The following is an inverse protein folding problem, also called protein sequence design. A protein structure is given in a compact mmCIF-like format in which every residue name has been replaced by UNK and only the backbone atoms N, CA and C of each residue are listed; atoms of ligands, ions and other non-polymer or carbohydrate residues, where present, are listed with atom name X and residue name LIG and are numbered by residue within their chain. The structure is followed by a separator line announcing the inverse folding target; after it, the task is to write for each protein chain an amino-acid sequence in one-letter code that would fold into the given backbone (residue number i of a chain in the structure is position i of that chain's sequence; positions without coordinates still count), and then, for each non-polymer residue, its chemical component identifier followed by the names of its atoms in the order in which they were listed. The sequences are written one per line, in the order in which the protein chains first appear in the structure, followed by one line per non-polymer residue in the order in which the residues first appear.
data_IF_620129039256
#
_entry.id   IF_620129039256
#
_cell.length_a   1.000
_cell.length_b   1.000
_cell.length_c   1.000
_cell.angle_alpha   90.00
_cell.angle_beta   90.00
_cell.angle_gamma   90.00
#
_symmetry.space_group_name_H-M   'P 1'
#
loop_
_entity.id
_entity.type
_entity.pdbx_description
1 polymer ?
#
# COMPACT_ATOMS: atom_id res chain seq x y z
N UNK A 1 2.66 -0.56 14.28
CA UNK A 1 1.09 -0.34 14.10
C UNK A 1 0.48 -0.07 12.79
N UNK A 2 0.18 -0.80 11.53
CA UNK A 2 -0.22 -0.50 9.80
C UNK A 2 -1.55 -0.36 10.10
N UNK A 3 -2.48 0.51 9.37
CA UNK A 3 -3.56 0.55 9.46
C UNK A 3 -4.22 1.42 7.63
N UNK A 4 -4.76 0.40 6.88
CA UNK A 4 -5.34 0.55 5.59
C UNK A 4 -6.64 1.24 5.81
N UNK A 5 -7.25 2.52 5.18
CA UNK A 5 -8.43 2.68 5.21
C UNK A 5 -8.68 3.10 3.78
N UNK A 6 -10.08 2.19 3.14
CA UNK A 6 -10.62 2.15 1.87
C UNK A 6 -9.09 2.22 0.46
N UNK A 7 -8.58 1.84 1.18
CA UNK A 7 -7.12 2.48 0.05
C UNK A 7 -7.17 1.72 -1.31
N UNK A 8 -7.64 2.67 -2.32
CA UNK A 8 -7.57 2.52 -3.89
C UNK A 8 -6.74 2.68 -4.81
N UNK A 9 -5.79 2.03 -5.94
CA UNK A 9 -5.01 2.65 -6.79
C UNK A 9 -5.46 2.19 -8.12
N UNK A 10 -5.64 2.98 -8.47
CA UNK A 10 -5.67 2.60 -10.25
C UNK A 10 -4.92 3.39 -11.24
N UNK A 11 -3.57 2.25 -11.99
CA UNK A 11 -2.88 2.32 -13.08
C UNK A 11 -3.55 2.87 -14.82
N UNK A 12 -2.79 3.62 -15.46
CA UNK A 12 -2.73 4.32 -16.39
C UNK A 12 -4.94 4.73 -16.58
N UNK A 13 -5.26 5.23 -15.36
CA UNK A 13 -6.55 5.88 -15.54
C UNK A 13 -6.79 6.93 -16.81
N UNK A 14 -8.12 6.34 -17.24
CA UNK A 14 -8.82 6.88 -18.43
C UNK A 14 -8.30 6.46 -19.58
N UNK A 15 -7.52 5.26 -19.95
CA UNK A 15 -6.92 4.63 -20.90
C UNK A 15 -7.92 3.31 -21.30
N UNK A 16 -7.42 2.86 -22.73
CA UNK A 16 -7.74 1.70 -22.48
C UNK A 16 -7.16 0.40 -21.76
N UNK A 17 -5.91 0.63 -20.86
CA UNK A 17 -4.94 -0.06 -19.91
C UNK A 17 -5.40 0.00 -18.83
N UNK A 18 -6.17 1.01 -18.44
CA UNK A 18 -6.54 1.23 -17.09
C UNK A 18 -7.10 -0.16 -16.12
N UNK A 19 -6.64 0.21 -15.36
CA UNK A 19 -6.39 -1.10 -13.84
C UNK A 19 -6.63 -0.96 -12.79
N UNK A 20 -7.37 -1.18 -12.21
CA UNK A 20 -7.81 -1.21 -10.67
C UNK A 20 -6.86 -2.31 -9.68
N UNK A 21 -6.38 -1.80 -9.37
CA UNK A 21 -5.21 -2.77 -8.94
C UNK A 21 -5.65 -2.59 -7.23
N UNK A 22 -6.27 -1.92 -6.74
CA UNK A 22 -6.63 -2.20 -5.29
C UNK A 22 -8.07 -1.01 -5.50
N UNK A 23 -8.87 -2.02 -4.32
CA UNK A 23 -10.24 -1.08 -4.91
C UNK A 23 -10.84 -1.19 -3.40
N UNK A 24 -10.96 -0.23 -2.82
CA UNK A 24 -11.19 -0.21 -0.96
C UNK A 24 -10.63 -0.72 -0.40
N UNK A 25 -9.66 -1.09 -0.53
CA UNK A 25 -8.45 -2.35 -0.18
C UNK A 25 -8.44 -1.39 1.98
N UNK A 26 -8.94 -2.33 2.73
CA UNK A 26 -8.57 -2.08 4.49
C UNK A 26 -8.26 -3.15 5.05
N UNK A 27 -7.44 -2.73 5.73
CA UNK A 27 -6.38 -3.81 6.78
C UNK A 27 -6.23 -3.19 7.75
N UNK A 28 -5.74 -3.76 8.85
CA UNK A 28 -5.02 -3.05 10.17
C UNK A 28 -4.38 -4.33 10.89
N UNK A 29 -3.50 -3.81 11.14
CA UNK A 29 -2.54 -4.48 11.86
C UNK A 29 -1.59 -3.96 12.99
N UNK A 30 -1.80 -4.87 14.24
CA UNK A 30 -1.35 -4.30 15.78
C UNK A 30 -0.39 -4.75 15.65
N UNK A 31 0.64 -4.37 16.71
CA UNK A 31 2.24 -4.44 17.30
C UNK A 31 2.16 -5.62 17.16
N UNK A 32 3.03 -6.63 16.65
CA UNK A 32 3.54 -8.22 16.80
C UNK A 32 3.00 -8.60 15.84
N UNK A 33 2.12 -8.20 15.14
CA UNK A 33 1.50 -9.39 14.20
C UNK A 33 2.57 -9.76 12.90
N UNK A 34 2.16 -11.40 12.81
CA UNK A 34 2.77 -11.78 11.72
C UNK A 34 2.30 -12.64 10.35
N UNK A 35 1.96 -11.76 9.16
CA UNK A 35 1.35 -12.33 8.10
C UNK A 35 1.94 -12.10 7.03
N UNK A 36 0.76 -13.46 5.97
CA UNK A 36 1.21 -13.89 4.99
C UNK A 36 0.35 -12.85 4.24
N UNK A 37 0.63 -12.84 2.80
CA UNK A 37 -0.20 -11.78 1.63
C UNK A 37 -0.09 -12.82 0.40
N UNK A 38 -1.54 -13.48 0.19
CA UNK A 38 -1.27 -14.94 -0.56
C UNK A 38 -2.73 -14.01 -1.87
N UNK A 39 -2.00 -14.41 -2.91
CA UNK A 39 -2.99 -14.26 -4.43
C UNK A 39 -2.15 -14.80 -5.58
N UNK A 40 -3.04 -15.13 -6.95
CA UNK A 40 -2.33 -15.16 -8.23
C UNK A 40 -1.46 -13.64 -8.26
N UNK A 41 -1.13 -14.01 -9.15
CA UNK A 41 -0.64 -13.38 -10.75
C UNK A 41 -1.38 -12.26 -10.82
N UNK A 42 -0.74 -10.51 -10.14
CA UNK A 42 -2.22 -9.42 -10.76
C UNK A 42 -3.05 -9.03 -9.31
N UNK A 43 -2.89 -9.93 -8.67
CA UNK A 43 -3.88 -9.53 -7.77
C UNK A 43 -3.62 -8.86 -6.11
N UNK A 44 -2.68 -7.76 -6.74
CA UNK A 44 -2.22 -6.19 -6.06
C UNK A 44 -1.21 -6.46 -5.23
N UNK A 45 -0.72 -7.71 -4.61
CA UNK A 45 -0.25 -7.52 -3.52
C UNK A 45 1.31 -6.65 -3.68
N UNK A 46 2.02 -6.99 -4.91
CA UNK A 46 3.34 -5.77 -5.06
C UNK A 46 2.33 -4.49 -5.07
N UNK A 47 1.61 -4.05 -5.84
CA UNK A 47 0.72 -2.50 -5.46
C UNK A 47 0.75 -2.26 -4.29
N UNK A 48 0.00 -2.91 -2.99
CA UNK A 48 -0.29 -3.43 -2.23
C UNK A 48 1.12 -2.12 -1.05
N UNK A 49 2.12 -3.60 -1.12
CA UNK A 49 3.69 -3.10 -0.19
C UNK A 49 3.73 -1.90 -0.98
N UNK A 50 4.19 -1.36 -2.25
CA UNK A 50 4.59 -0.42 -2.89
C UNK A 50 4.08 1.18 -2.33
N UNK A 51 2.17 0.73 -2.39
CA UNK A 51 1.59 1.79 -2.09
C UNK A 51 1.59 2.08 -0.24
N UNK A 52 1.64 1.11 0.40
CA UNK A 52 2.32 1.19 1.48
C UNK A 52 3.96 1.78 1.98
N UNK A 53 4.91 1.71 1.37
CA UNK A 53 6.41 1.97 1.60
C UNK A 53 6.37 3.35 0.29
N UNK A 54 5.41 4.04 -0.16
CA UNK A 54 5.37 5.26 -0.69
C UNK A 54 5.95 5.35 -2.25
N UNK A 55 6.18 3.90 -2.75
CA UNK A 55 6.34 4.15 -4.36
C UNK A 55 5.71 4.71 -5.15
N UNK A 56 4.18 4.10 -5.12
CA UNK A 56 3.19 4.52 -5.60
C UNK A 56 1.99 5.52 -4.61
N UNK A 57 1.71 6.53 -5.17
CA UNK A 57 0.58 6.69 -4.62
C UNK A 57 -0.52 6.47 -4.73
N UNK A 58 -1.08 6.70 -3.77
CA UNK A 58 -2.82 5.98 -3.74
C UNK A 58 -4.19 7.21 -4.39
N UNK A 59 -5.12 6.73 -5.20
CA UNK A 59 -5.82 7.70 -5.66
C UNK A 59 -6.85 8.00 -4.18
N UNK A 60 -7.29 7.45 -3.21
CA UNK A 60 -8.29 7.57 -2.26
C UNK A 60 -7.95 6.91 -1.08
N UNK A 61 -8.41 7.37 0.16
CA UNK A 61 -8.24 6.24 0.91
C UNK A 61 -7.20 6.63 2.36
N UNK A 62 -6.25 6.56 3.07
CA UNK A 62 -5.26 6.48 3.91
C UNK A 62 -4.54 5.24 4.53
N UNK A 63 -2.85 5.61 4.45
CA UNK A 63 -2.25 4.77 5.25
C UNK A 63 -1.43 5.46 6.90
N UNK A 64 -2.02 4.72 7.18
CA UNK A 64 -1.61 5.39 9.17
C UNK A 64 -0.07 4.26 9.12
N UNK A 65 0.82 4.49 9.56
CA UNK A 65 1.66 3.67 10.34
C UNK A 65 2.13 4.44 11.63
N UNK A 66 1.96 3.51 12.82
CA UNK A 66 2.19 4.05 14.28
C UNK A 66 1.54 5.63 14.46
N UNK A 67 0.23 5.17 13.97
CA UNK A 67 -0.44 6.83 14.43
C UNK A 67 -0.06 7.90 13.37
N UNK A 68 0.65 7.64 12.65
CA UNK A 68 1.22 8.75 11.82
C UNK A 68 0.42 8.82 10.57
N UNK A 69 -0.36 9.69 9.76
CA UNK A 69 -0.79 9.84 8.18
C UNK A 69 0.38 10.12 7.06
N UNK A 70 0.87 8.46 6.36
CA UNK A 70 1.94 9.03 5.53
C UNK A 70 1.51 8.77 4.01
N UNK A 71 0.17 8.86 3.67
CA UNK A 71 -0.26 8.79 2.52
C UNK A 71 0.26 9.78 1.41
N UNK A 72 0.72 10.95 1.71
CA UNK A 72 1.12 11.84 0.76
C UNK A 72 2.72 11.95 0.71
N UNK A 73 3.19 11.09 2.10
CA UNK A 73 4.53 11.17 2.09
C UNK A 73 5.32 10.61 1.00
N UNK A 74 6.69 11.04 0.64
CA UNK A 74 7.25 10.12 -0.32
C UNK A 74 8.47 8.49 0.59
N UNK A 75 8.54 8.03 -0.54
CA UNK A 75 9.16 6.97 0.30
C UNK A 75 10.81 7.29 1.17
N UNK A 76 11.21 7.79 0.71
CA UNK A 76 12.55 8.54 1.67
C UNK A 76 11.89 8.72 3.20
N UNK A 77 10.81 9.36 3.53
CA UNK A 77 9.89 9.65 4.83
C UNK A 77 9.33 9.11 5.64
N UNK A 78 8.96 7.24 4.56
CA UNK A 78 8.20 6.56 5.11
C UNK A 78 9.45 5.68 5.77
N UNK A 79 10.83 5.49 5.60
CA UNK A 79 11.92 4.66 5.59
C UNK A 79 12.06 4.52 7.15
N UNK A 80 11.39 5.77 7.84
CA UNK A 80 11.79 6.05 9.49
C UNK A 80 10.73 5.16 10.37
N UNK A 81 9.67 4.63 9.54
CA UNK A 81 9.09 3.66 10.23
C UNK A 81 8.81 2.02 9.61
N UNK A 82 9.49 2.09 8.34
CA UNK A 82 9.74 0.50 7.21
C UNK A 82 10.76 0.54 7.26
N UNK A 83 11.21 -0.93 7.48
CA UNK A 83 11.66 -1.75 6.88
C UNK A 83 11.39 -2.68 5.82
N UNK A 84 12.01 -2.69 4.54
CA UNK A 84 11.54 -3.31 3.44
C UNK A 84 12.74 -4.39 2.98
N UNK A 85 12.37 -5.48 2.48
CA UNK A 85 13.40 -6.49 1.86
C UNK A 85 12.96 -7.04 0.49
N UNK A 86 13.55 -6.74 -0.74
CA UNK A 86 13.20 -6.80 -2.07
C UNK A 86 13.35 -8.41 -2.06
N UNK A 87 12.31 -8.84 -3.15
CA UNK A 87 12.90 -9.95 -3.48
C UNK A 87 14.32 -10.88 -4.55
N UNK A 88 14.58 -9.16 -4.34
CA UNK A 88 16.20 -9.28 -5.95
C UNK A 88 17.27 -8.47 -4.89
#
# INVERSE_FOLDING_TARGET
MLELKSVCKTFNAGTINEKKALQELSLHLKPGDFVTVIGGNGAGKSTMLNAIAGVWPVDSGSIIIDGVDVTGQPEHKRAAYIGRVFQD
#
